data_IF_327561444171
#
_entry.id   IF_327561444171
#
_cell.length_a   1.000
_cell.length_b   1.000
_cell.length_c   1.000
_cell.angle_alpha   90.00
_cell.angle_beta   90.00
_cell.angle_gamma   90.00
#
_symmetry.space_group_name_H-M   'P 1'
#
loop_
_entity.id
_entity.type
_entity.pdbx_description
1 polymer ?
#
# COMPACT_ATOMS: atom_id res chain seq x y z
N UNK A 1 20.91 56.89 67.12
CA UNK A 1 21.45 55.61 66.72
C UNK A 1 20.96 54.44 66.16
N UNK A 2 19.86 54.58 65.98
CA UNK A 2 19.40 52.80 66.38
C UNK A 2 18.32 52.59 65.15
N UNK A 3 18.52 53.17 64.42
CA UNK A 3 17.35 53.21 63.07
C UNK A 3 18.09 52.36 61.70
N UNK A 4 19.05 52.54 61.32
CA UNK A 4 20.08 52.17 60.67
C UNK A 4 20.29 50.54 60.23
N UNK A 5 20.15 50.07 61.78
CA UNK A 5 20.50 48.49 61.92
C UNK A 5 19.12 47.67 61.02
N UNK A 6 17.72 48.25 61.12
CA UNK A 6 16.51 47.19 61.00
C UNK A 6 16.07 47.48 59.54
N UNK A 7 16.61 48.25 58.76
CA UNK A 7 16.87 48.63 57.15
C UNK A 7 17.81 48.08 56.55
N UNK A 8 18.81 47.59 56.85
CA UNK A 8 19.74 46.96 56.46
C UNK A 8 19.59 45.40 56.41
N UNK A 9 19.07 45.00 57.70
CA UNK A 9 17.78 43.26 57.66
C UNK A 9 16.96 43.27 56.63
N UNK A 10 16.06 44.00 56.60
CA UNK A 10 14.97 43.75 55.42
C UNK A 10 15.25 44.49 54.36
N UNK A 11 16.47 45.03 53.64
CA UNK A 11 16.67 44.80 52.17
C UNK A 11 17.35 43.30 51.95
N UNK A 12 17.82 42.71 53.00
CA UNK A 12 18.72 41.41 52.78
C UNK A 12 17.68 40.56 52.73
N UNK A 13 16.58 40.65 53.35
CA UNK A 13 15.42 39.93 53.44
C UNK A 13 14.63 39.80 52.18
N UNK A 14 14.08 41.03 51.73
CA UNK A 14 13.52 41.30 50.06
C UNK A 14 14.04 40.70 49.09
N UNK A 15 16.05 40.81 48.81
CA UNK A 15 16.61 40.39 47.90
C UNK A 15 16.51 38.68 48.05
N UNK A 16 16.88 38.08 49.10
CA UNK A 16 16.57 37.24 49.37
C UNK A 16 15.30 36.45 48.75
N UNK A 17 14.15 36.93 49.33
CA UNK A 17 12.80 36.51 48.91
C UNK A 17 12.56 36.62 47.31
N UNK A 18 13.03 37.39 46.28
CA UNK A 18 13.62 37.96 45.06
C UNK A 18 14.53 36.82 44.63
N UNK A 19 15.54 36.18 44.96
CA UNK A 19 16.60 35.48 44.68
C UNK A 19 15.63 34.09 45.09
N UNK A 20 14.68 33.51 45.71
CA UNK A 20 14.11 32.64 46.23
C UNK A 20 12.95 32.47 45.23
N UNK A 21 12.07 33.48 44.76
CA UNK A 21 10.75 33.67 43.97
C UNK A 21 11.36 33.33 42.57
N UNK A 22 12.33 33.94 41.80
CA UNK A 22 12.91 33.63 40.45
C UNK A 22 13.47 32.13 40.47
N UNK A 23 14.45 31.84 41.55
CA UNK A 23 15.11 30.41 41.52
C UNK A 23 13.59 29.46 41.14
N UNK A 24 12.43 29.81 42.06
CA UNK A 24 11.69 28.54 41.88
C UNK A 24 10.82 28.89 40.84
N UNK A 25 10.75 30.15 40.26
CA UNK A 25 9.86 30.47 38.98
C UNK A 25 10.34 29.53 38.22
N UNK A 26 12.09 29.93 37.86
CA UNK A 26 13.02 29.27 36.63
C UNK A 26 12.70 27.06 37.33
N UNK A 27 12.30 26.77 38.09
CA UNK A 27 12.28 25.59 38.56
C UNK A 27 11.03 24.96 38.19
N UNK A 28 10.64 25.69 38.43
CA UNK A 28 8.87 25.42 37.66
C UNK A 28 8.63 25.90 36.52
N UNK A 29 9.70 26.40 35.94
CA UNK A 29 8.86 26.73 34.45
C UNK A 29 9.87 25.60 33.57
N UNK A 30 11.34 24.81 33.98
CA UNK A 30 11.82 23.84 33.72
C UNK A 30 11.40 22.39 32.78
N UNK A 31 10.47 22.18 33.48
CA UNK A 31 9.70 20.88 32.87
C UNK A 31 8.90 21.06 31.91
N UNK A 32 8.37 21.80 31.34
CA UNK A 32 7.72 22.58 30.07
C UNK A 32 8.93 22.22 28.65
N UNK A 33 9.77 21.79 28.94
CA UNK A 33 10.77 21.96 28.19
C UNK A 33 10.96 20.37 27.94
N UNK A 34 10.65 19.32 28.07
CA UNK A 34 10.66 18.24 27.95
C UNK A 34 9.48 17.42 27.09
N UNK A 35 8.53 17.92 26.40
CA UNK A 35 7.79 17.06 25.75
C UNK A 35 8.51 16.17 24.62
N UNK A 36 8.30 14.71 25.43
CA UNK A 36 8.40 13.21 24.86
C UNK A 36 7.48 13.31 23.85
N UNK A 37 8.06 13.30 22.63
CA UNK A 37 7.16 12.83 21.05
C UNK A 37 7.88 11.66 20.91
N UNK A 38 6.68 10.34 21.20
CA UNK A 38 7.02 9.46 20.82
C UNK A 38 6.39 9.31 19.07
N UNK A 39 8.12 8.50 18.43
CA UNK A 39 7.60 8.58 16.76
C UNK A 39 6.92 7.29 16.58
N UNK A 40 5.57 7.80 15.91
CA UNK A 40 5.11 6.47 15.65
C UNK A 40 5.66 6.06 14.42
N UNK A 41 6.28 5.37 13.88
CA UNK A 41 7.28 4.64 13.15
C UNK A 41 6.08 3.75 12.25
N UNK A 42 5.13 4.29 11.34
CA UNK A 42 4.29 2.91 9.99
C UNK A 42 5.07 2.16 9.66
N UNK A 43 5.16 1.55 10.13
CA UNK A 43 5.12 0.20 9.55
C UNK A 43 4.32 -0.01 8.20
N UNK A 44 4.89 0.57 7.51
CA UNK A 44 3.61 0.51 6.01
C UNK A 44 4.47 -0.73 5.59
N UNK A 45 3.62 -1.78 5.81
CA UNK A 45 4.23 -2.72 5.18
C UNK A 45 3.67 -2.69 3.67
N UNK A 46 4.39 -2.33 2.59
CA UNK A 46 4.39 -2.43 1.14
C UNK A 46 4.11 -3.70 1.36
N UNK A 47 3.58 -4.38 1.48
CA UNK A 47 3.10 -5.59 0.55
C UNK A 47 3.32 -5.37 -0.92
N UNK A 48 3.96 -6.26 -1.39
CA UNK A 48 4.96 -6.37 -2.91
C UNK A 48 3.49 -6.86 -3.23
N UNK A 49 2.82 -6.35 -3.42
CA UNK A 49 1.62 -6.97 -3.93
C UNK A 49 1.54 -7.58 -5.54
N UNK A 50 2.02 -8.49 -5.84
CA UNK A 50 2.15 -8.68 -7.04
C UNK A 50 0.66 -9.45 -7.97
N UNK A 51 0.15 -7.95 -7.97
CA UNK A 51 -0.96 -8.11 -8.81
C UNK A 51 -0.93 -8.11 -10.28
N UNK A 52 -2.12 -8.68 -10.39
CA UNK A 52 -1.82 -9.53 -11.88
C UNK A 52 -3.34 -8.72 -12.22
N UNK A 53 -2.98 -7.86 -13.39
CA UNK A 53 -4.21 -7.26 -14.25
C UNK A 53 -4.41 -7.84 -15.64
N UNK A 54 -5.81 -8.71 -15.33
CA UNK A 54 -6.61 -9.27 -16.10
C UNK A 54 -7.30 -8.56 -16.87
N UNK A 55 -7.00 -8.74 -18.56
CA UNK A 55 -8.22 -8.24 -19.29
C UNK A 55 -8.32 -9.38 -20.28
N UNK A 56 -9.68 -9.53 -20.24
CA UNK A 56 -10.46 -10.50 -21.57
C UNK A 56 -11.91 -10.18 -21.46
N UNK A 57 -12.50 -11.02 -22.71
CA UNK A 57 -13.64 -11.46 -23.12
C UNK A 57 -13.93 -12.14 -24.13
N UNK A 58 -15.16 -13.69 -23.67
CA UNK A 58 -15.24 -14.87 -24.22
C UNK A 58 -16.72 -13.94 -24.90
N UNK A 59 -17.05 -14.61 -25.98
CA UNK A 59 -18.60 -14.39 -26.39
C UNK A 59 -19.24 -15.36 -26.90
N UNK A 60 -20.58 -15.56 -27.36
CA UNK A 60 -20.92 -16.59 -28.22
C UNK A 60 -20.26 -16.80 -29.70
N UNK A 61 -20.00 -15.66 -29.78
CA UNK A 61 -19.23 -15.69 -31.37
C UNK A 61 -18.06 -16.44 -31.85
N UNK A 62 -17.64 -17.05 -32.97
CA UNK A 62 -16.36 -18.23 -33.11
C UNK A 62 -14.89 -17.25 -32.82
N UNK A 63 -14.98 -17.99 -32.21
CA UNK A 63 -13.24 -16.98 -31.43
C UNK A 63 -11.99 -16.90 -32.91
N UNK A 64 -10.54 -17.13 -32.52
CA UNK A 64 -10.30 -17.07 -31.01
C UNK A 64 -10.72 -15.74 -30.43
N UNK A 65 -10.85 -15.49 -28.83
CA UNK A 65 -10.43 -15.11 -28.04
C UNK A 65 -9.66 -14.57 -26.86
N UNK A 66 -9.25 -13.32 -26.87
CA UNK A 66 -8.58 -13.32 -25.93
C UNK A 66 -8.49 -12.61 -24.51
N UNK A 67 -7.50 -12.94 -24.24
CA UNK A 67 -6.91 -12.86 -22.80
C UNK A 67 -5.52 -12.32 -22.27
N UNK A 68 -5.52 -10.70 -21.90
CA UNK A 68 -3.90 -9.85 -21.43
C UNK A 68 -3.35 -10.07 -20.43
N UNK A 69 -2.92 -10.67 -19.89
CA UNK A 69 -2.10 -10.47 -18.52
C UNK A 69 -1.13 -9.27 -18.52
N UNK A 70 -1.62 -8.41 -17.58
CA UNK A 70 0.03 -7.34 -17.47
C UNK A 70 -0.19 -6.91 -15.85
N UNK A 71 1.18 -6.16 -15.86
CA UNK A 71 1.27 -5.41 -14.26
C UNK A 71 0.96 -4.32 -14.41
N UNK A 72 0.54 -3.80 -13.16
CA UNK A 72 -0.17 -2.93 -12.91
C UNK A 72 0.73 -1.32 -13.23
N UNK A 73 0.42 -0.43 -13.62
CA UNK A 73 1.57 0.73 -13.34
C UNK A 73 0.63 1.94 -12.87
N UNK A 74 1.50 2.56 -12.42
CA UNK A 74 1.39 3.53 -11.29
C UNK A 74 1.80 5.21 -11.92
N UNK A 75 2.29 5.08 -13.17
CA UNK A 75 2.54 6.21 -13.71
C UNK A 75 1.46 6.39 -14.62
N UNK A 76 1.43 8.14 -14.67
CA UNK A 76 -0.26 8.69 -15.70
C UNK A 76 0.52 8.64 -16.90
N UNK A 77 -0.11 7.66 -17.82
CA UNK A 77 0.33 7.43 -19.28
C UNK A 77 1.34 6.41 -19.11
N UNK A 78 1.41 5.68 -18.23
CA UNK A 78 2.96 4.55 -18.68
C UNK A 78 2.18 3.28 -19.06
N UNK A 79 3.09 2.69 -19.83
CA UNK A 79 2.72 1.64 -20.52
C UNK A 79 2.52 0.28 -19.84
N UNK A 80 1.21 -0.25 -19.32
CA UNK A 80 1.86 -1.56 -19.01
C UNK A 80 2.68 -2.62 -18.98
N UNK A 81 3.30 -3.83 -18.36
CA UNK A 81 4.30 -4.34 -19.02
C UNK A 81 3.77 -5.85 -18.69
N UNK A 82 3.64 -6.32 -19.65
CA UNK A 82 3.05 -7.91 -20.17
C UNK A 82 3.45 -8.93 -19.58
N UNK A 83 2.52 -9.94 -19.09
CA UNK A 83 2.81 -10.95 -18.52
C UNK A 83 3.06 -12.30 -18.98
N UNK A 84 4.33 -12.80 -19.95
CA UNK A 84 4.10 -14.23 -20.57
C UNK A 84 4.56 -15.14 -19.89
N UNK A 85 4.42 -16.39 -21.12
CA UNK A 85 4.96 -17.64 -19.57
C UNK A 85 4.12 -18.24 -18.79
N UNK A 86 2.80 -17.85 -18.59
CA UNK A 86 1.72 -18.37 -17.72
C UNK A 86 0.82 -19.75 -18.45
N UNK A 87 0.62 -20.17 -17.17
CA UNK A 87 -0.35 -21.82 -18.21
C UNK A 87 -2.12 -20.71 -17.72
N UNK A 88 -2.89 -20.45 -18.63
CA UNK A 88 -3.94 -19.91 -19.17
C UNK A 88 -5.27 -21.14 -19.54
N UNK A 89 -5.96 -21.37 -18.51
CA UNK A 89 -7.46 -22.20 -18.38
C UNK A 89 -8.47 -21.62 -18.18
N UNK A 90 -9.57 -21.90 -19.47
CA UNK A 90 -11.15 -21.58 -18.77
C UNK A 90 -11.71 -22.92 -18.58
N UNK A 91 -12.28 -22.86 -17.51
CA UNK A 91 -12.79 -24.21 -17.21
C UNK A 91 -14.99 -23.30 -17.12
N UNK A 92 -15.97 -24.29 -18.20
CA UNK A 92 -16.76 -23.95 -17.82
C UNK A 92 -17.89 -24.61 -16.68
N UNK A 93 -18.70 -24.31 -16.64
CA UNK A 93 -19.88 -24.50 -15.32
C UNK A 93 -20.20 -26.54 -15.68
N UNK A 94 -19.76 -27.30 -16.94
CA UNK A 94 -19.92 -28.39 -17.16
C UNK A 94 -18.84 -29.30 -16.91
N UNK A 95 -17.64 -28.43 -16.37
CA UNK A 95 -16.45 -29.09 -15.79
C UNK A 95 -15.61 -29.69 -17.21
N UNK A 96 -16.02 -28.68 -18.56
CA UNK A 96 -15.15 -28.29 -19.91
C UNK A 96 -14.06 -27.25 -19.65
N UNK A 97 -12.41 -28.14 -19.93
CA UNK A 97 -11.54 -27.12 -19.76
C UNK A 97 -11.14 -26.84 -20.99
N UNK A 98 -10.77 -25.88 -21.23
CA UNK A 98 -10.29 -25.07 -22.48
C UNK A 98 -8.65 -24.32 -22.24
N UNK A 99 -8.16 -25.19 -22.65
CA UNK A 99 -6.53 -24.01 -22.45
C UNK A 99 -6.38 -23.01 -23.20
N UNK A 100 -5.68 -22.32 -22.95
CA UNK A 100 -5.49 -20.84 -23.96
C UNK A 100 -3.70 -20.88 -24.45
N UNK A 101 -3.50 -20.70 -25.60
CA UNK A 101 -1.89 -20.55 -26.02
C UNK A 101 -1.43 -19.39 -25.83
N UNK A 102 -0.12 -18.92 -25.40
CA UNK A 102 0.36 -17.65 -25.93
C UNK A 102 0.67 -17.22 -27.00
N UNK A 103 0.22 -15.56 -27.56
CA UNK A 103 0.14 -15.76 -28.75
C UNK A 103 2.15 -15.33 -28.93
N UNK A 104 2.84 -16.19 -29.80
CA UNK A 104 4.16 -15.74 -29.94
C UNK A 104 4.25 -14.30 -30.45
N UNK A 105 3.38 -13.56 -31.01
CA UNK A 105 3.64 -12.76 -31.60
C UNK A 105 3.60 -11.44 -30.82
N UNK A 106 2.84 -11.71 -29.56
CA UNK A 106 2.34 -10.77 -28.59
C UNK A 106 2.13 -11.60 -27.13
N UNK A 107 3.39 -11.55 -26.49
CA UNK A 107 3.69 -12.08 -25.17
C UNK A 107 3.53 -11.29 -24.14
N UNK A 108 2.18 -12.23 -23.56
CA UNK A 108 1.29 -11.75 -22.53
C UNK A 108 -0.08 -11.68 -22.65
N UNK A 109 -0.26 -12.06 -24.01
CA UNK A 109 -1.75 -12.04 -24.74
C UNK A 109 -1.75 -14.03 -25.19
N UNK A 110 -3.09 -14.63 -24.66
CA UNK A 110 -3.44 -15.61 -24.42
C UNK A 110 -4.57 -15.64 -25.37
N UNK A 111 -4.73 -16.84 -26.09
CA UNK A 111 -5.74 -17.21 -27.12
C UNK A 111 -6.77 -18.38 -27.14
N UNK A 112 -7.84 -18.44 -26.71
CA UNK A 112 -8.62 -19.77 -26.86
C UNK A 112 -8.65 -20.33 -28.34
N UNK A 113 -8.36 -22.01 -28.57
CA UNK A 113 -8.26 -22.02 -29.67
C UNK A 113 -9.33 -22.00 -30.92
N UNK A 114 -8.99 -21.57 -32.28
CA UNK A 114 -9.93 -21.22 -33.01
C UNK A 114 -11.06 -22.04 -33.40
N UNK A 115 -12.24 -21.51 -33.31
CA UNK A 115 -13.83 -21.84 -33.36
C UNK A 115 -14.18 -22.17 -32.22
N UNK A 116 -13.41 -21.79 -30.95
CA UNK A 116 -14.05 -21.58 -29.91
C UNK A 116 -15.68 -20.80 -29.40
N UNK A 117 -16.22 -20.91 -28.78
CA UNK A 117 -17.64 -20.19 -28.97
C UNK A 117 -18.29 -20.25 -27.39
N UNK A 118 -18.04 -19.12 -26.88
CA UNK A 118 -18.75 -19.61 -25.50
C UNK A 118 -20.60 -19.62 -25.51
N UNK A 119 -20.65 -20.63 -24.74
CA UNK A 119 -22.37 -21.12 -24.55
C UNK A 119 -23.20 -19.71 -23.93
N UNK A 120 -24.31 -19.69 -24.62
CA UNK A 120 -25.30 -18.55 -23.38
C UNK A 120 -25.71 -19.68 -21.94
N UNK A 121 -26.01 -19.09 -21.16
CA UNK A 121 -26.32 -18.96 -20.12
C UNK A 121 -25.41 -20.32 -19.45
N UNK A 122 -24.18 -20.09 -19.90
CA UNK A 122 -22.78 -20.75 -18.85
C UNK A 122 -21.90 -19.79 -18.60
N UNK A 123 -21.68 -20.55 -17.37
CA UNK A 123 -20.76 -20.17 -16.32
C UNK A 123 -19.10 -20.45 -16.96
N UNK A 124 -17.95 -19.56 -16.91
CA UNK A 124 -16.85 -19.71 -16.73
C UNK A 124 -15.77 -19.09 -16.23
N UNK A 125 -14.95 -20.22 -15.73
CA UNK A 125 -13.80 -19.20 -14.83
C UNK A 125 -12.19 -19.59 -15.42
N UNK A 126 -11.65 -18.61 -15.13
CA UNK A 126 -10.66 -18.16 -15.66
C UNK A 126 -9.53 -18.70 -14.68
N UNK A 127 -8.46 -19.54 -14.95
CA UNK A 127 -7.68 -19.81 -14.17
C UNK A 127 -6.27 -19.70 -14.56
N UNK A 128 -5.25 -18.94 -14.23
CA UNK A 128 -3.74 -18.52 -14.24
C UNK A 128 -2.82 -18.69 -13.47
N UNK A 129 -1.62 -19.74 -13.89
CA UNK A 129 -0.80 -20.09 -13.08
C UNK A 129 0.59 -19.72 -13.40
N UNK A 130 1.09 -18.94 -12.91
CA UNK A 130 2.08 -17.94 -13.09
C UNK A 130 3.89 -18.86 -11.78
N UNK A 131 4.42 -19.40 -12.18
CA UNK A 131 5.48 -20.03 -11.09
C UNK A 131 4.37 -20.56 -10.04
N UNK A 132 5.16 -20.35 -9.12
CA UNK A 132 4.11 -21.16 -7.76
C UNK A 132 3.35 -20.01 -7.51
N UNK A 133 2.39 -19.53 -8.28
CA UNK A 133 1.43 -18.65 -7.90
C UNK A 133 -0.01 -19.06 -8.59
N UNK A 134 -1.41 -18.88 -8.45
CA UNK A 134 -2.37 -19.36 -8.49
C UNK A 134 -3.41 -17.95 -8.54
N UNK A 135 -4.37 -17.70 -10.15
CA UNK A 135 -4.95 -17.01 -9.60
C UNK A 135 -6.53 -17.49 -10.16
N UNK A 136 -7.65 -17.07 -9.85
CA UNK A 136 -8.55 -18.12 -10.03
C UNK A 136 -10.35 -16.97 -10.03
#
# INVERSE_FOLDING_TARGET
>A
MMRYSIQSLAMNRKRQIVQQVRAAAIFTLLPVLFSCTERIEWELEYMEQDLLVVEGKITNESGPHEVKLTRPVFEMNGTPSTVSGAVVTITDSRRQVYPLEEDPRRPGVYLTEQGFVAAVNRGYQLRIDIGDRTYT
#
